data_IF_029876876189
#
_entry.id   IF_029876876189
#
_cell.length_a   1.000
_cell.length_b   1.000
_cell.length_c   1.000
_cell.angle_alpha   90.00
_cell.angle_beta   90.00
_cell.angle_gamma   90.00
#
_symmetry.space_group_name_H-M   'P 1'
#
loop_
_entity.id
_entity.type
_entity.pdbx_description
1 polymer ?
#
# COMPACT_ATOMS: atom_id res chain seq x y z
N UNK A 1 38.22 -21.58 26.67
CA UNK A 1 37.11 -20.52 27.04
C UNK A 1 36.88 -19.03 26.61
N UNK A 2 38.40 -18.29 26.62
CA UNK A 2 38.47 -17.04 25.43
C UNK A 2 37.50 -16.86 24.45
N UNK A 3 38.32 -18.09 23.25
CA UNK A 3 37.74 -17.85 21.98
C UNK A 3 36.08 -18.04 22.22
N UNK A 4 35.89 -18.82 22.73
CA UNK A 4 34.20 -19.29 22.74
C UNK A 4 33.02 -18.12 23.27
N UNK A 5 33.57 -17.26 24.26
CA UNK A 5 33.40 -16.12 24.56
C UNK A 5 33.22 -15.09 23.54
N UNK A 6 34.30 -14.82 22.63
CA UNK A 6 34.72 -13.83 21.42
C UNK A 6 33.37 -14.11 20.39
N UNK A 7 33.07 -15.42 20.19
CA UNK A 7 32.36 -15.99 19.24
C UNK A 7 30.83 -15.65 19.65
N UNK A 8 30.48 -15.84 20.72
CA UNK A 8 29.28 -15.53 21.83
C UNK A 8 29.03 -14.03 21.60
N UNK A 9 29.81 -12.85 21.96
CA UNK A 9 29.82 -11.69 22.11
C UNK A 9 29.70 -11.33 20.39
N UNK A 10 30.38 -11.72 19.19
CA UNK A 10 30.21 -11.57 17.67
C UNK A 10 28.84 -11.68 17.58
N UNK A 11 28.23 -13.14 17.48
CA UNK A 11 27.02 -13.54 17.38
C UNK A 11 25.72 -12.52 17.98
N UNK A 12 26.24 -12.62 19.00
CA UNK A 12 25.28 -11.40 19.72
C UNK A 12 24.91 -10.03 19.56
N UNK A 13 25.81 -9.90 19.01
CA UNK A 13 26.23 -8.03 18.12
C UNK A 13 25.91 -8.07 17.09
N UNK A 14 25.56 -9.25 16.14
CA UNK A 14 24.85 -9.52 14.78
C UNK A 14 23.51 -9.31 14.88
N UNK A 15 23.06 -10.43 15.89
CA UNK A 15 21.78 -10.37 16.51
C UNK A 15 20.63 -9.29 16.39
N UNK A 16 21.38 -8.72 17.18
CA UNK A 16 20.94 -7.17 18.23
C UNK A 16 21.01 -6.15 17.05
N UNK A 17 21.91 -6.50 16.26
CA UNK A 17 21.79 -5.17 14.90
C UNK A 17 21.05 -5.27 14.25
N UNK A 18 20.01 -6.31 14.04
CA UNK A 18 19.01 -7.02 12.62
C UNK A 18 17.39 -6.27 12.96
N UNK A 19 17.55 -6.24 14.93
CA UNK A 19 16.19 -5.99 14.98
C UNK A 19 15.78 -4.04 14.85
N UNK A 20 16.37 -3.42 14.72
CA UNK A 20 16.30 -2.44 14.45
C UNK A 20 15.39 -1.06 13.50
N UNK A 21 15.47 -2.69 12.51
CA UNK A 21 15.09 -1.34 11.01
C UNK A 21 13.71 -2.01 10.97
N UNK A 22 13.17 -2.49 11.54
CA UNK A 22 11.49 -3.34 11.04
C UNK A 22 10.48 -1.94 11.64
N UNK A 23 10.61 -0.87 12.31
CA UNK A 23 10.28 0.16 12.93
C UNK A 23 9.94 1.34 11.91
N UNK A 24 10.66 1.72 10.99
CA UNK A 24 11.19 2.57 10.20
C UNK A 24 10.16 2.67 9.38
N UNK A 25 9.85 1.34 8.69
CA UNK A 25 9.50 0.76 7.40
C UNK A 25 8.00 1.74 7.10
N UNK A 26 7.44 1.63 7.92
CA UNK A 26 5.43 2.17 8.18
C UNK A 26 5.67 3.45 8.29
N UNK A 27 6.61 3.90 8.19
CA UNK A 27 6.68 5.74 8.67
C UNK A 27 6.07 6.58 7.45
N UNK A 28 6.39 6.32 6.33
CA UNK A 28 5.68 7.18 5.21
C UNK A 28 4.66 6.64 4.90
N UNK A 29 3.42 5.04 4.87
CA UNK A 29 2.41 5.13 4.94
C UNK A 29 1.45 6.01 6.16
N UNK A 30 1.72 5.69 7.10
CA UNK A 30 1.16 6.41 8.60
C UNK A 30 1.30 8.27 8.70
N UNK A 31 2.89 8.61 7.89
CA UNK A 31 2.72 10.10 7.43
C UNK A 31 1.35 10.23 6.81
N UNK A 32 1.38 9.98 5.91
CA UNK A 32 0.32 10.04 4.62
C UNK A 32 -1.20 10.17 5.37
N UNK A 33 -1.62 9.19 5.92
CA UNK A 33 -2.19 9.28 7.00
C UNK A 33 -3.15 10.19 7.50
N UNK A 34 -1.26 10.56 8.19
CA UNK A 34 -2.41 12.14 9.22
C UNK A 34 -1.92 13.02 8.49
N UNK A 35 -0.93 13.28 7.16
CA UNK A 35 -2.10 14.22 6.28
C UNK A 35 -3.44 14.27 5.74
N UNK A 36 -3.79 12.94 5.26
CA UNK A 36 -4.96 12.88 5.43
C UNK A 36 -6.02 13.62 6.09
N UNK A 37 -5.47 13.33 7.47
CA UNK A 37 -6.35 13.57 8.81
C UNK A 37 -6.00 15.43 8.79
N UNK A 38 -5.18 15.96 8.22
CA UNK A 38 -5.38 17.72 8.28
C UNK A 38 -5.60 17.98 7.02
N UNK A 39 -5.86 17.27 6.00
CA UNK A 39 -6.66 17.68 5.31
C UNK A 39 -5.93 18.15 4.21
N UNK A 40 -4.46 17.46 3.94
CA UNK A 40 -3.23 18.01 3.48
C UNK A 40 -3.34 17.03 2.18
N UNK A 41 -4.25 16.78 1.49
CA UNK A 41 -4.41 15.76 0.32
C UNK A 41 -3.64 15.30 -0.62
N UNK A 42 -3.37 16.80 -1.59
CA UNK A 42 -1.98 16.53 -2.33
C UNK A 42 -0.71 15.65 -1.99
N UNK A 43 -0.31 16.26 -0.52
CA UNK A 43 1.05 15.64 0.02
C UNK A 43 0.68 14.00 0.67
N UNK A 44 -0.50 14.15 0.86
CA UNK A 44 -0.84 12.81 1.58
C UNK A 44 -1.02 11.86 0.22
N UNK A 45 -1.53 12.00 -1.10
CA UNK A 45 -1.30 11.43 -1.89
C UNK A 45 0.02 10.93 -2.37
N UNK A 46 0.70 12.23 -2.96
CA UNK A 46 1.88 12.06 -3.51
C UNK A 46 2.94 10.89 -2.51
N UNK A 47 2.65 11.28 -0.94
CA UNK A 47 3.48 10.17 -0.14
C UNK A 47 3.03 8.97 -0.45
N UNK A 48 1.50 8.84 -0.82
CA UNK A 48 1.24 7.23 -0.44
C UNK A 48 1.83 6.66 -1.54
N UNK A 49 1.71 7.27 -2.66
CA UNK A 49 1.99 6.61 -4.05
C UNK A 49 3.75 6.82 -4.71
N UNK A 50 4.99 7.54 -3.66
CA UNK A 50 5.54 7.59 -3.43
C UNK A 50 5.96 6.19 -2.08
N UNK A 51 5.67 6.11 -1.44
CA UNK A 51 5.66 4.69 -0.45
C UNK A 51 5.49 3.29 -1.56
N UNK A 52 4.00 3.34 -2.29
CA UNK A 52 4.27 2.10 -3.14
C UNK A 52 5.30 1.85 -3.92
N UNK A 53 5.65 3.03 -4.56
CA UNK A 53 6.35 3.17 -5.70
C UNK A 53 8.16 2.60 -5.44
N UNK A 54 8.14 2.89 -3.79
CA UNK A 54 9.17 2.06 -3.50
C UNK A 54 9.21 0.71 -2.99
N UNK A 55 8.14 0.17 -2.45
CA UNK A 55 7.71 -1.01 -2.08
C UNK A 55 6.33 -1.39 -2.12
N UNK A 56 5.88 -1.81 -3.70
CA UNK A 56 4.22 -2.15 -3.83
C UNK A 56 4.12 -3.25 -3.06
N UNK A 57 2.35 -3.00 -2.52
CA UNK A 57 1.93 -3.84 -1.12
C UNK A 57 0.44 -3.31 -1.67
N UNK A 58 -0.62 -4.41 -1.31
CA UNK A 58 -2.32 -3.97 -1.25
C UNK A 58 -2.42 -3.26 0.20
N UNK A 59 -1.94 -3.28 1.04
CA UNK A 59 -1.96 -2.29 2.07
C UNK A 59 -1.93 -0.73 1.72
N UNK A 60 -0.79 -0.71 1.21
CA UNK A 60 -0.33 0.90 0.22
C UNK A 60 -1.31 1.56 -0.74
N UNK A 61 -1.83 0.25 -1.31
CA UNK A 61 -2.56 0.29 -2.83
C UNK A 61 -3.93 0.92 -2.65
N UNK A 62 -4.76 -0.09 -1.61
CA UNK A 62 -5.82 -0.01 -0.83
C UNK A 62 -5.79 1.84 -0.46
N UNK A 63 -4.86 1.82 0.11
CA UNK A 63 -5.26 3.50 1.52
C UNK A 63 -5.04 4.17 0.00
N UNK A 64 -3.95 4.53 -1.02
CA UNK A 64 -4.08 5.36 -2.19
C UNK A 64 -5.66 5.28 -2.90
N UNK A 65 -5.89 4.21 -3.22
CA UNK A 65 -7.34 4.37 -3.98
C UNK A 65 -8.58 4.34 -2.88
N UNK A 66 -8.49 4.42 -1.87
CA UNK A 66 -9.34 5.10 -0.93
C UNK A 66 -9.69 6.80 -1.05
N UNK A 67 -8.01 7.47 -0.82
CA UNK A 67 -7.31 8.02 -0.58
C UNK A 67 -8.25 8.95 -2.10
N UNK A 68 -7.79 9.12 -3.32
CA UNK A 68 -8.40 9.20 -4.32
C UNK A 68 -9.89 9.30 -4.42
N UNK A 69 -10.95 8.30 -4.11
CA UNK A 69 -11.84 8.61 -3.92
C UNK A 69 -12.54 9.74 -2.78
N UNK A 70 -11.68 9.47 -1.92
CA UNK A 70 -11.86 10.58 -1.19
C UNK A 70 -12.22 11.95 -1.57
N UNK A 71 -11.07 12.12 -2.02
CA UNK A 71 -11.12 13.51 -3.19
C UNK A 71 -11.49 14.01 -4.08
N UNK A 72 -12.72 12.32 -4.85
CA UNK A 72 -13.17 12.65 -5.83
C UNK A 72 -12.17 12.45 -7.42
N UNK A 73 -11.50 12.01 -7.00
CA UNK A 73 -10.29 11.92 -8.47
C UNK A 73 -10.86 10.74 -8.71
N UNK A 74 -11.85 10.26 -9.70
CA UNK A 74 -12.02 9.40 -9.88
C UNK A 74 -11.28 8.06 -11.12
N UNK A 75 -10.44 9.25 -11.99
CA UNK A 75 -9.94 8.50 -12.67
C UNK A 75 -8.38 7.86 -12.00
N UNK A 76 -8.39 8.71 -11.25
CA UNK A 76 -7.08 8.06 -10.16
C UNK A 76 -7.28 7.15 -9.54
N UNK A 77 -8.87 7.05 -8.81
CA UNK A 77 -9.31 5.79 -8.01
C UNK A 77 -9.10 4.51 -8.95
N UNK A 78 -10.02 4.76 -10.00
CA UNK A 78 -10.12 3.82 -10.84
C UNK A 78 -8.57 2.82 -11.02
N UNK A 79 -7.58 3.47 -11.64
CA UNK A 79 -6.04 2.94 -11.42
C UNK A 79 -5.88 2.56 -10.43
N UNK A 80 -5.87 3.00 -9.18
CA UNK A 80 -5.43 2.81 -8.27
C UNK A 80 -6.21 1.48 -7.51
N UNK A 81 -7.66 1.27 -7.58
CA UNK A 81 -8.18 0.10 -7.77
C UNK A 81 -7.79 -1.34 -7.97
N UNK A 82 -7.73 -0.73 -9.30
CA UNK A 82 -7.10 -1.62 -10.61
C UNK A 82 -6.00 -2.54 -10.10
N UNK A 83 -4.93 -1.50 -9.13
CA UNK A 83 -3.93 -2.14 -8.48
C UNK A 83 -3.69 -2.87 -7.14
N UNK A 84 -5.22 -2.67 -6.45
CA UNK A 84 -5.67 -3.29 -5.57
C UNK A 84 -5.79 -4.67 -5.71
N UNK A 85 -7.11 -4.66 -7.21
CA UNK A 85 -7.32 -6.36 -7.37
C UNK A 85 -6.71 -7.22 -7.89
N UNK A 86 -5.37 -6.88 -8.07
CA UNK A 86 -4.55 -7.40 -8.60
C UNK A 86 -3.59 -8.49 -7.46
N UNK A 87 -3.81 -8.01 -6.15
CA UNK A 87 -3.11 -8.86 -5.20
C UNK A 87 -4.42 -9.87 -4.98
N UNK A 88 -3.78 -11.54 -4.47
CA UNK A 88 -4.67 -12.21 -3.78
C UNK A 88 -5.03 -12.06 -2.48
N UNK A 89 -4.38 -10.86 -1.81
CA UNK A 89 -5.22 -10.26 -0.48
C UNK A 89 -6.60 -9.71 -1.07
N UNK A 90 -7.05 -9.58 -1.84
CA UNK A 90 -7.88 -8.65 -2.25
C UNK A 90 -9.34 -9.52 -2.13
N UNK A 91 -10.73 -8.28 -1.75
CA UNK A 91 -11.62 -9.12 -1.04
C UNK A 91 -12.44 -8.67 -1.95
N UNK A 92 -13.98 -9.49 -2.20
CA UNK A 92 -15.39 -9.12 -2.92
C UNK A 92 -15.32 -7.79 -2.64
N UNK A 93 -15.15 -7.21 -1.48
CA UNK A 93 -15.57 -5.42 -1.07
C UNK A 93 -14.29 -4.45 -2.19
N UNK A 94 -13.20 -4.98 -2.39
CA UNK A 94 -12.10 -4.40 -3.15
C UNK A 94 -12.84 -4.59 -4.86
N UNK A 95 -13.22 -6.02 -4.96
CA UNK A 95 -13.66 -5.68 -6.50
C UNK A 95 -14.96 -4.95 -6.66
N UNK A 96 -15.61 -4.83 -5.67
CA UNK A 96 -16.97 -4.05 -5.97
C UNK A 96 -16.90 -2.55 -6.07
N UNK A 97 -15.61 -2.20 -4.91
CA UNK A 97 -15.37 -0.98 -5.37
C UNK A 97 -14.65 -0.32 -6.34
N UNK A 98 -13.68 -1.23 -7.13
CA UNK A 98 -12.81 -0.93 -8.42
C UNK A 98 -14.07 -1.06 -9.53
N UNK A 99 -15.03 -1.96 -9.57
CA UNK A 99 -15.99 -1.79 -10.46
C UNK A 99 -16.99 -0.23 -10.60
N UNK A 100 -16.86 0.34 -9.25
CA UNK A 100 -17.67 1.24 -9.07
C UNK A 100 -16.93 2.84 -8.76
N UNK A 101 -15.68 2.71 -8.81
CA UNK A 101 -14.97 3.20 -9.63
C UNK A 101 -14.85 3.30 -11.16
N UNK A 102 -14.94 2.34 -11.48
CA UNK A 102 -14.71 2.11 -13.41
C UNK A 102 -15.96 2.70 -13.90
N UNK A 103 -17.34 2.40 -12.91
CA UNK A 103 -18.17 2.85 -13.27
C UNK A 103 -19.06 4.91 -13.64
N UNK A 104 -17.63 5.20 -12.49
CA UNK A 104 -17.78 6.56 -12.55
C UNK A 104 -16.89 7.48 -13.83
N UNK A 105 -15.84 6.37 -14.45
CA UNK A 105 -15.08 6.85 -15.38
C UNK A 105 -15.33 5.64 -16.92
N UNK A 106 -16.86 5.65 -16.86
CA UNK A 106 -16.78 4.93 -17.78
C UNK A 106 -16.49 3.35 -18.76
N UNK A 107 -16.04 3.01 -17.63
CA UNK A 107 -14.64 1.29 -17.99
C UNK A 107 -15.88 0.64 -17.66
N UNK A 108 -16.70 0.52 -17.05
CA UNK A 108 -17.17 -1.24 -16.66
C UNK A 108 -17.31 -2.29 -16.93
N UNK A 109 -17.41 -2.01 -18.38
CA UNK A 109 -17.36 -3.33 -19.24
C UNK A 109 -15.85 -3.61 -19.07
N UNK A 110 -15.11 -3.14 -19.64
CA UNK A 110 -13.20 -3.45 -19.62
C UNK A 110 -12.89 -4.03 -17.69
N UNK A 111 -13.39 -3.11 -16.77
CA UNK A 111 -13.09 -3.64 -15.47
C UNK A 111 -13.98 -5.32 -15.12
N UNK A 112 -15.28 -5.28 -15.73
CA UNK A 112 -16.11 -6.39 -15.25
C UNK A 112 -15.23 -7.82 -16.01
N UNK A 113 -14.60 -7.64 -17.33
CA UNK A 113 -14.15 -8.81 -18.17
C UNK A 113 -12.54 -8.50 -16.78
N UNK A 114 -12.14 -7.84 -16.54
CA UNK A 114 -10.87 -8.00 -15.62
C UNK A 114 -11.42 -8.71 -14.57
N UNK A 115 -12.25 -8.39 -13.96
CA UNK A 115 -12.62 -9.38 -12.39
C UNK A 115 -13.15 -10.76 -12.72
N UNK A 116 -13.55 -11.24 -13.82
CA UNK A 116 -14.06 -12.60 -14.22
C UNK A 116 -12.82 -13.41 -14.63
N UNK A 117 -11.85 -12.61 -15.35
CA UNK A 117 -10.53 -13.38 -15.21
C UNK A 117 -9.48 -13.06 -14.02
N UNK A 118 -9.52 -13.18 -12.61
CA UNK A 118 -9.42 -12.98 -11.55
C UNK A 118 -10.08 -13.38 -10.44
N UNK A 119 -11.36 -14.34 -10.70
CA UNK A 119 -11.88 -15.26 -9.81
C UNK A 119 -11.25 -16.68 -10.28
#
# INVERSE_FOLDING_TARGET
MKKTLTILSITAGLLFGLSATTLAQKSRVRYADKQMELMNFQLALDTYEAAYAKKPNYETALKTAQAYERVRNYDKAYEWWGNVVSYEESTEEDFMSYLAAAQRVDKLEEAGGQVEGLM
#
